data_IF_226816572447
#
_entry.id   IF_226816572447
#
_cell.length_a   1.000
_cell.length_b   1.000
_cell.length_c   1.000
_cell.angle_alpha   90.00
_cell.angle_beta   90.00
_cell.angle_gamma   90.00
#
_symmetry.space_group_name_H-M   'P 1'
#
loop_
_entity.id
_entity.type
_entity.pdbx_description
1 polymer ?
#
# COMPACT_ATOMS: atom_id res chain seq x y z
N UNK A 1 5.64 4.29 -3.96
CA UNK A 1 5.13 5.07 -5.69
C UNK A 1 3.77 5.32 -5.58
N UNK A 2 3.31 6.19 -6.18
CA UNK A 2 1.81 6.27 -6.29
C UNK A 2 1.24 6.56 -8.44
N UNK A 3 0.09 6.83 -8.01
CA UNK A 3 0.00 7.30 -9.80
C UNK A 3 -0.12 9.44 -9.26
N UNK A 4 0.71 9.72 -10.60
CA UNK A 4 0.80 11.22 -10.55
C UNK A 4 -0.67 12.13 -10.92
N UNK A 5 -1.37 11.94 -9.75
CA UNK A 5 -2.68 12.16 -10.11
C UNK A 5 -3.13 13.01 -8.25
N UNK A 6 -3.57 14.10 -8.37
CA UNK A 6 -3.65 14.60 -6.90
C UNK A 6 -4.65 13.75 -5.85
N UNK A 7 -5.51 13.24 -6.26
CA UNK A 7 -6.46 12.18 -5.51
C UNK A 7 -5.13 11.04 -5.21
N UNK A 8 -4.18 10.80 -5.72
CA UNK A 8 -3.53 9.58 -5.44
C UNK A 8 -2.01 9.77 -4.45
N UNK A 9 -1.68 11.31 -4.94
CA UNK A 9 -0.46 11.67 -4.13
C UNK A 9 -1.06 13.09 -3.03
N UNK A 10 -1.92 14.12 -3.27
CA UNK A 10 -1.80 14.81 -2.47
C UNK A 10 -2.02 14.37 -0.93
N UNK A 11 -3.06 13.27 -0.22
CA UNK A 11 -3.13 12.88 0.76
C UNK A 11 -1.56 11.64 1.21
N UNK A 12 -1.11 11.19 0.48
CA UNK A 12 0.41 10.71 0.56
C UNK A 12 1.27 11.32 1.08
N UNK A 13 1.05 12.49 0.24
CA UNK A 13 2.42 13.64 0.93
C UNK A 13 2.18 14.38 2.30
N UNK A 14 0.68 14.75 2.58
CA UNK A 14 -0.01 15.07 3.92
C UNK A 14 0.27 14.24 4.52
N UNK A 15 0.29 12.81 4.20
CA UNK A 15 0.42 11.66 5.86
C UNK A 15 1.56 11.77 6.30
N UNK A 16 2.64 11.59 4.86
CA UNK A 16 4.31 11.19 5.18
C UNK A 16 4.63 12.94 6.06
N UNK A 17 4.27 14.10 5.35
CA UNK A 17 4.29 14.84 6.25
C UNK A 17 4.30 14.80 7.85
N UNK A 18 3.14 14.96 7.99
CA UNK A 18 2.19 14.55 9.31
C UNK A 18 3.50 13.40 9.93
N UNK A 19 3.30 12.38 9.71
CA UNK A 19 4.37 11.24 10.38
C UNK A 19 5.58 11.63 10.42
N UNK A 20 6.43 12.32 9.79
CA UNK A 20 7.60 12.67 10.13
C UNK A 20 7.59 13.49 11.28
N UNK A 21 6.65 14.51 11.79
CA UNK A 21 6.77 14.99 12.84
C UNK A 21 6.39 14.50 14.10
N UNK A 22 5.91 12.93 14.10
CA UNK A 22 5.61 12.47 15.00
C UNK A 22 6.74 10.89 15.13
N UNK A 23 7.46 10.99 14.14
CA UNK A 23 8.31 9.92 13.69
C UNK A 23 9.87 10.92 12.99
N UNK A 24 10.43 11.22 13.28
CA UNK A 24 11.21 12.38 13.06
C UNK A 24 12.98 11.68 11.97
N UNK A 25 13.13 9.88 13.25
CA UNK A 25 14.02 9.21 12.25
C UNK A 25 13.19 8.45 10.89
N UNK A 26 12.63 8.73 10.39
CA UNK A 26 12.22 8.53 9.42
C UNK A 26 11.77 8.98 8.23
N UNK A 27 11.80 9.10 7.21
CA UNK A 27 11.46 9.66 5.81
C UNK A 27 10.80 8.95 5.40
N UNK A 28 10.02 9.39 4.48
CA UNK A 28 8.76 8.77 3.08
C UNK A 28 8.36 9.86 2.09
N UNK A 29 9.16 9.13 1.35
CA UNK A 29 9.72 9.80 0.09
C UNK A 29 8.70 8.82 -1.42
N UNK A 30 7.47 10.14 -2.25
CA UNK A 30 6.48 9.26 -2.68
C UNK A 30 7.23 9.23 -4.41
N UNK A 31 7.42 8.68 -5.15
CA UNK A 31 7.87 8.63 -6.71
C UNK A 31 5.82 8.64 -7.29
N UNK A 32 6.25 8.90 -8.67
CA UNK A 32 4.93 9.29 -9.09
C UNK A 32 4.77 8.47 -10.68
N UNK A 33 3.79 7.50 -11.08
CA UNK A 33 3.84 7.57 -12.43
C UNK A 33 2.64 7.18 -13.08
N UNK A 34 2.39 7.57 -14.76
CA UNK A 34 1.62 8.20 -15.07
C UNK A 34 0.34 6.65 -14.92
N UNK A 35 -1.18 7.49 -15.21
CA UNK A 35 -2.09 6.28 -15.00
C UNK A 35 -1.77 5.17 -15.75
N UNK A 36 -1.17 5.52 -16.78
CA UNK A 36 -1.45 4.16 -18.41
C UNK A 36 0.06 3.09 -17.09
N UNK A 37 1.40 3.52 -17.01
CA UNK A 37 2.09 2.89 -16.13
C UNK A 37 1.29 2.28 -14.56
N UNK A 38 0.88 2.93 -14.11
CA UNK A 38 -0.16 2.46 -12.67
C UNK A 38 -0.75 1.14 -13.13
N UNK A 39 -1.70 1.63 -14.35
CA UNK A 39 -2.61 0.66 -14.86
C UNK A 39 -2.42 -0.43 -15.30
N UNK A 40 -0.78 -0.54 -15.69
CA UNK A 40 -0.40 -1.75 -16.98
C UNK A 40 1.04 -2.03 -16.34
N UNK A 41 1.27 -1.83 -15.13
CA UNK A 41 2.52 -1.78 -14.90
C UNK A 41 3.10 -3.38 -14.31
N UNK A 42 4.28 -3.38 -13.93
CA UNK A 42 4.56 -4.82 -13.37
C UNK A 42 4.56 -4.81 -12.09
N UNK A 43 3.75 -5.05 -11.06
CA UNK A 43 3.20 -5.29 -9.60
C UNK A 43 4.91 -5.54 -8.82
N UNK A 44 5.24 -6.84 -9.56
CA UNK A 44 6.47 -7.55 -9.15
C UNK A 44 7.66 -6.51 -8.87
N UNK A 45 8.15 -6.05 -9.88
CA UNK A 45 9.31 -5.38 -10.31
C UNK A 45 9.19 -4.21 -9.01
N UNK A 46 8.05 -3.77 -8.86
CA UNK A 46 7.58 -2.36 -8.18
C UNK A 46 7.92 -2.82 -6.41
N UNK A 47 7.25 -4.32 -6.12
CA UNK A 47 7.62 -4.95 -5.01
C UNK A 47 9.17 -5.45 -4.80
N UNK A 48 10.03 -5.28 -5.34
CA UNK A 48 11.39 -5.26 -5.20
C UNK A 48 12.14 -4.05 -4.93
N UNK A 49 11.72 -2.92 -5.71
CA UNK A 49 12.26 -1.36 -5.44
C UNK A 49 11.77 -0.36 -4.61
N UNK A 50 10.27 -1.21 -4.33
CA UNK A 50 9.43 0.33 -3.20
C UNK A 50 9.33 -0.62 -1.91
N UNK A 51 8.89 0.03 -0.44
CA UNK A 51 9.23 -0.45 0.47
C UNK A 51 7.23 -0.30 0.41
N UNK A 52 6.96 0.80 -0.09
CA UNK A 52 5.16 1.16 -0.34
C UNK A 52 4.61 1.44 -1.65
N UNK A 53 3.89 0.71 -1.80
CA UNK A 53 3.24 0.51 -3.18
C UNK A 53 1.75 0.67 -3.02
N UNK A 54 1.40 1.72 -3.74
CA UNK A 54 -0.10 2.16 -4.31
C UNK A 54 -0.23 1.15 -5.19
N UNK A 55 -1.53 0.31 -5.37
CA UNK A 55 -1.73 -0.51 -6.59
C UNK A 55 -3.39 -0.83 -6.52
N UNK A 56 -3.67 -1.06 -7.73
CA UNK A 56 -4.79 -1.35 -7.84
C UNK A 56 -5.54 -2.64 -7.49
N UNK A 57 -7.09 -3.16 -7.65
CA UNK A 57 -7.56 -4.33 -6.80
C UNK A 57 -6.90 -5.11 -7.63
N UNK A 58 -6.97 -5.54 -9.09
CA UNK A 58 -7.04 -6.55 -9.96
C UNK A 58 -5.50 -7.13 -9.92
N UNK A 59 -4.44 -6.48 -9.09
CA UNK A 59 -3.64 -7.35 -9.14
C UNK A 59 -3.29 -8.15 -7.81
N UNK A 60 -4.69 -8.09 -6.79
CA UNK A 60 -4.42 -8.58 -5.24
C UNK A 60 -4.30 -10.11 -5.24
N UNK A 61 -4.90 -10.78 -6.50
CA UNK A 61 -4.60 -12.03 -6.96
C UNK A 61 -3.60 -12.43 -7.04
N UNK A 62 -2.93 -12.09 -8.23
CA UNK A 62 -1.39 -12.14 -8.29
C UNK A 62 -0.71 -11.73 -7.39
N UNK A 63 -0.56 -10.85 -6.43
CA UNK A 63 0.01 -10.50 -5.81
C UNK A 63 0.14 -11.67 -4.30
N UNK A 64 -1.07 -12.28 -4.12
CA UNK A 64 -1.00 -13.21 -3.12
C UNK A 64 -0.76 -14.69 -3.51
N UNK A 65 -0.75 -14.75 -5.06
CA UNK A 65 -0.33 -16.30 -5.55
C UNK A 65 1.17 -16.06 -5.09
N UNK A 66 2.09 -14.89 -5.84
CA UNK A 66 3.24 -14.59 -5.45
C UNK A 66 3.59 -14.59 -4.57
N UNK A 67 3.09 -14.13 -3.52
CA UNK A 67 3.59 -13.68 -1.98
C UNK A 67 4.81 -12.62 -2.53
N UNK A 68 3.88 -11.38 -3.03
CA UNK A 68 4.56 -10.05 -3.55
C UNK A 68 4.65 -9.04 -2.41
N UNK A 69 3.80 -8.88 -1.01
CA UNK A 69 3.83 -8.38 -0.13
C UNK A 69 3.94 -9.01 1.42
N UNK A 70 4.43 -8.48 2.58
CA UNK A 70 4.40 -8.96 3.56
C UNK A 70 2.99 -9.20 3.93
N UNK A 71 2.53 -9.99 4.54
CA UNK A 71 1.57 -10.44 5.36
C UNK A 71 1.23 -9.35 6.51
N UNK A 72 0.28 -8.49 6.50
CA UNK A 72 0.59 -7.49 7.73
C UNK A 72 -0.05 -8.57 9.11
N UNK A 73 -1.28 -9.14 8.35
CA UNK A 73 -1.60 -9.58 10.14
C UNK A 73 -1.20 -10.18 10.97
N UNK A 74 0.84 -10.41 9.97
CA UNK A 74 1.67 -11.02 11.09
C UNK A 74 2.05 -9.83 12.27
N UNK A 75 2.01 -9.19 11.97
CA UNK A 75 2.29 -7.74 12.14
C UNK A 75 1.43 -6.73 13.39
N UNK A 76 0.25 -6.91 12.94
CA UNK A 76 -0.62 -6.39 13.59
C UNK A 76 -1.18 -7.26 15.25
N UNK A 77 -1.74 -6.10 15.71
CA UNK A 77 -2.20 -6.84 17.08
C UNK A 77 -3.39 -7.63 16.82
N UNK A 78 -3.03 -8.76 17.73
CA UNK A 78 -4.08 -9.57 17.39
C UNK A 78 -5.68 -9.28 17.49
N UNK A 79 -5.68 -7.82 18.79
CA UNK A 79 -7.27 -7.29 18.81
C UNK A 79 -7.42 -6.48 17.51
N UNK A 80 -6.75 -5.81 16.83
CA UNK A 80 -6.73 -5.41 15.69
C UNK A 80 -7.25 -6.10 14.36
N UNK A 81 -6.94 -7.47 14.37
CA UNK A 81 -6.63 -8.73 13.54
C UNK A 81 -8.35 -8.99 13.58
N UNK A 82 -8.96 -9.19 15.01
CA UNK A 82 -10.35 -9.73 15.27
C UNK A 82 -11.21 -8.64 14.87
N UNK A 83 -10.94 -7.34 15.00
CA UNK A 83 -11.91 -6.31 14.74
C UNK A 83 -11.94 -6.52 13.12
N UNK A 84 -11.04 -6.64 12.22
CA UNK A 84 -11.03 -6.49 10.72
C UNK A 84 -11.73 -8.07 10.37
N UNK A 85 -11.30 -8.92 10.97
CA UNK A 85 -12.36 -10.32 11.25
C UNK A 85 -14.21 -9.94 11.10
N UNK A 86 -14.64 -9.05 11.92
CA UNK A 86 -15.75 -8.75 12.15
C UNK A 86 -16.05 -7.44 11.43
N UNK A 87 -15.43 -6.96 11.36
CA UNK A 87 -16.15 -5.99 10.24
C UNK A 87 -16.05 -6.45 8.70
N UNK A 88 -15.64 -7.48 8.31
CA UNK A 88 -15.51 -8.00 7.16
C UNK A 88 -17.14 -8.28 6.48
N UNK A 89 -17.30 -8.36 4.87
CA UNK A 89 -18.26 -9.12 4.20
C UNK A 89 -18.06 -9.88 3.63
N UNK A 90 -19.22 -10.96 3.90
CA UNK A 90 -18.60 -12.07 2.66
C UNK A 90 -17.31 -13.04 2.60
N UNK A 91 -16.70 -13.33 1.97
CA UNK A 91 -15.43 -13.87 1.90
C UNK A 91 -14.30 -13.00 1.84
N UNK A 92 -14.43 -11.87 2.63
CA UNK A 92 -13.32 -10.96 2.51
C UNK A 92 -12.31 -10.91 3.62
N UNK A 93 -12.19 -11.81 4.10
CA UNK A 93 -11.13 -12.15 5.19
C UNK A 93 -10.68 -13.59 4.70
#
# INVERSE_FOLDING_TARGET
>A
MTWAHARGYAPLAATAQAFVDVRPDIDITWDRRSLAEFGEGHLEQLAEDYDLIVFDHPFTGLAAERHLFVPLDQYLDTDVVDQLKEASVGCSY
#
